data_IF_091709482106
#
_entry.id   IF_091709482106
#
_cell.length_a   1.000
_cell.length_b   1.000
_cell.length_c   1.000
_cell.angle_alpha   90.00
_cell.angle_beta   90.00
_cell.angle_gamma   90.00
#
_symmetry.space_group_name_H-M   'P 1'
#
loop_
_entity.id
_entity.type
_entity.pdbx_description
1 polymer ?
#
# COMPACT_ATOMS: atom_id res chain seq x y z
N UNK A 1 -30.65 24.09 -9.28
CA UNK A 1 -31.24 24.11 -7.97
C UNK A 1 -30.26 23.75 -6.69
N UNK A 2 -29.27 22.77 -6.98
CA UNK A 2 -28.33 22.83 -6.04
C UNK A 2 -27.13 23.68 -5.57
N UNK A 3 -27.09 24.98 -6.87
CA UNK A 3 -26.42 26.11 -6.73
C UNK A 3 -26.87 27.25 -5.23
N UNK A 4 -28.37 26.55 -5.71
CA UNK A 4 -28.90 27.99 -4.72
C UNK A 4 -29.25 27.33 -3.08
N UNK A 5 -28.76 25.98 -2.81
CA UNK A 5 -28.90 25.89 -1.18
C UNK A 5 -28.08 26.23 -0.31
N UNK A 6 -28.65 26.89 0.44
CA UNK A 6 -28.84 27.12 1.52
C UNK A 6 -29.27 26.37 2.87
N UNK A 7 -28.91 26.88 4.08
CA UNK A 7 -29.16 26.14 5.42
C UNK A 7 -30.75 26.42 5.51
N UNK A 8 -32.00 27.42 5.06
CA UNK A 8 -32.81 27.57 5.09
C UNK A 8 -33.57 27.01 4.32
N UNK A 9 -33.60 26.76 3.07
CA UNK A 9 -33.98 26.08 2.45
C UNK A 9 -33.93 23.94 1.86
N UNK A 10 -32.34 24.21 2.59
CA UNK A 10 -32.18 22.63 2.53
C UNK A 10 -33.20 21.51 3.33
N UNK A 11 -33.98 21.51 3.63
CA UNK A 11 -35.13 20.74 4.62
C UNK A 11 -36.10 20.81 3.72
N UNK A 12 -36.95 22.19 2.60
CA UNK A 12 -37.76 21.91 1.41
C UNK A 12 -36.96 20.86 0.57
N UNK A 13 -36.00 20.92 0.66
CA UNK A 13 -35.27 20.53 -1.11
C UNK A 13 -35.28 18.94 -0.12
N UNK A 14 -34.81 18.67 0.96
CA UNK A 14 -35.05 16.75 1.53
C UNK A 14 -36.23 16.62 1.22
N UNK A 15 -37.13 17.28 1.57
CA UNK A 15 -38.53 16.72 1.52
C UNK A 15 -39.07 16.68 0.24
N UNK A 16 -38.51 17.49 -0.85
CA UNK A 16 -38.60 16.95 -2.23
C UNK A 16 -38.36 15.62 -2.84
N UNK A 17 -36.79 15.61 -2.37
CA UNK A 17 -35.97 13.97 -2.66
C UNK A 17 -37.10 13.38 -1.62
N UNK A 18 -37.61 13.21 -0.25
CA UNK A 18 -37.75 11.93 0.32
C UNK A 18 -39.19 11.30 -0.23
N UNK A 19 -39.98 12.41 -1.48
CA UNK A 19 -41.45 12.32 -1.66
C UNK A 19 -41.26 11.65 -3.35
N UNK A 20 -39.72 11.93 -3.72
CA UNK A 20 -39.30 11.51 -5.29
C UNK A 20 -39.57 9.94 -5.83
N UNK A 21 -40.12 9.57 -6.92
CA UNK A 21 -39.29 7.89 -6.78
C UNK A 21 -38.20 7.74 -6.22
N UNK A 22 -37.49 6.19 -6.18
CA UNK A 22 -36.26 5.68 -6.06
C UNK A 22 -36.07 5.45 -7.38
N UNK A 23 -34.35 5.24 -7.75
CA UNK A 23 -33.98 4.67 -9.02
C UNK A 23 -32.56 5.27 -9.55
N UNK A 24 -31.68 5.21 -9.84
CA UNK A 24 -30.29 5.28 -10.08
C UNK A 24 -30.39 6.88 -10.10
N UNK A 25 -30.64 7.28 -11.00
CA UNK A 25 -30.57 8.78 -11.44
C UNK A 25 -31.23 9.42 -10.32
N UNK A 26 -32.03 9.36 -9.66
CA UNK A 26 -32.75 9.92 -8.52
C UNK A 26 -31.68 9.84 -7.18
N UNK A 27 -31.55 8.68 -7.04
CA UNK A 27 -30.60 8.26 -6.00
C UNK A 27 -28.72 8.50 -5.87
N UNK A 28 -28.54 9.08 -7.57
CA UNK A 28 -27.43 10.17 -7.59
C UNK A 28 -27.39 11.77 -7.47
N UNK A 29 -29.04 12.53 -7.95
CA UNK A 29 -29.04 13.18 -7.32
C UNK A 29 -29.57 13.85 -6.03
N UNK A 30 -29.55 12.65 -5.11
CA UNK A 30 -29.82 12.64 -3.49
C UNK A 30 -28.85 12.50 -3.00
N UNK A 31 -27.10 11.82 -3.77
CA UNK A 31 -25.98 11.82 -3.15
C UNK A 31 -25.24 13.08 -3.76
N UNK A 32 -25.13 13.75 -4.57
CA UNK A 32 -25.36 15.33 -5.05
C UNK A 32 -25.50 16.25 -3.99
N UNK A 33 -27.09 15.68 -3.71
CA UNK A 33 -27.72 16.94 -2.49
C UNK A 33 -27.12 16.50 -1.03
N UNK A 34 -27.16 15.47 -0.48
CA UNK A 34 -26.24 15.19 0.24
C UNK A 34 -24.85 16.01 0.69
N UNK A 35 -24.03 15.79 -0.76
CA UNK A 35 -22.84 16.62 -0.04
C UNK A 35 -23.15 18.08 -0.21
N UNK A 36 -24.16 18.74 -1.16
CA UNK A 36 -24.20 20.12 -1.18
C UNK A 36 -24.56 20.43 0.41
N UNK A 37 -26.18 19.74 0.84
CA UNK A 37 -25.87 20.34 2.18
C UNK A 37 -25.21 20.09 3.04
N UNK A 38 -24.20 19.18 3.32
CA UNK A 38 -23.22 18.78 4.16
C UNK A 38 -22.14 20.34 4.23
N UNK A 39 -21.89 20.64 2.68
CA UNK A 39 -21.38 22.02 3.05
C UNK A 39 -22.38 23.31 3.36
N UNK A 40 -23.25 23.07 2.99
CA UNK A 40 -24.07 24.60 4.02
C UNK A 40 -24.43 24.09 5.84
N UNK A 41 -24.81 22.95 5.85
CA UNK A 41 -25.04 22.42 7.44
C UNK A 41 -24.55 20.79 7.62
N UNK A 42 -23.01 21.01 7.72
CA UNK A 42 -22.72 19.78 8.07
C UNK A 42 -22.80 19.03 8.98
N UNK A 43 -23.14 19.15 10.15
CA UNK A 43 -24.37 18.61 11.54
C UNK A 43 -25.44 18.21 10.98
N UNK A 44 -26.64 18.89 10.49
CA UNK A 44 -27.84 18.36 9.84
C UNK A 44 -27.60 17.16 9.41
N UNK A 45 -26.96 17.53 8.14
CA UNK A 45 -26.48 16.36 6.96
C UNK A 45 -26.45 14.86 7.13
N UNK A 46 -25.05 15.36 7.92
CA UNK A 46 -24.62 14.25 8.47
C UNK A 46 -25.17 13.48 9.51
N UNK A 47 -26.30 14.03 10.55
CA UNK A 47 -27.15 13.26 11.46
C UNK A 47 -27.59 12.81 10.38
N UNK A 48 -28.58 13.01 9.36
CA UNK A 48 -29.23 12.40 8.62
C UNK A 48 -29.01 11.26 8.03
N UNK A 49 -27.26 11.58 7.06
CA UNK A 49 -26.68 10.28 6.76
C UNK A 49 -26.43 9.41 7.96
N UNK A 50 -26.13 9.23 8.89
CA UNK A 50 -25.99 8.77 9.90
C UNK A 50 -27.23 7.95 10.50
N UNK A 51 -28.48 8.17 10.56
CA UNK A 51 -29.41 7.80 10.95
C UNK A 51 -29.86 6.58 10.33
N UNK A 52 -30.07 5.60 10.53
CA UNK A 52 -31.20 4.27 10.07
C UNK A 52 -32.11 4.71 10.09
N UNK A 53 -32.73 5.39 10.57
CA UNK A 53 -34.60 5.87 10.19
C UNK A 53 -34.84 6.88 9.65
N UNK A 54 -33.89 7.61 8.74
CA UNK A 54 -34.09 8.88 7.93
C UNK A 54 -34.21 8.01 6.99
N UNK A 55 -35.73 8.93 5.82
CA UNK A 55 -36.24 8.68 4.63
C UNK A 55 -35.09 8.37 3.76
N UNK A 56 -34.79 7.61 2.88
CA UNK A 56 -34.58 7.95 1.43
C UNK A 56 -32.74 7.85 1.70
N UNK A 57 -32.32 7.17 2.88
CA UNK A 57 -30.99 7.09 3.33
C UNK A 57 -30.60 5.71 3.09
N UNK A 58 -29.28 5.89 2.17
CA UNK A 58 -28.30 5.10 1.92
C UNK A 58 -27.36 4.41 2.72
N UNK A 59 -26.64 3.62 2.08
CA UNK A 59 -25.45 2.90 2.66
C UNK A 59 -24.43 4.15 2.42
N UNK A 60 -23.67 5.12 2.43
CA UNK A 60 -22.72 5.49 2.08
C UNK A 60 -22.54 7.09 1.98
N UNK A 61 -24.03 7.66 2.37
CA UNK A 61 -24.44 8.85 2.42
C UNK A 61 -23.91 9.45 3.40
N UNK A 62 -23.06 8.75 4.59
CA UNK A 62 -22.13 9.33 5.72
C UNK A 62 -21.14 9.56 5.17
N UNK A 63 -20.42 8.60 4.57
CA UNK A 63 -19.28 9.22 3.40
C UNK A 63 -19.44 10.98 2.72
N UNK A 64 -20.29 11.17 2.30
CA UNK A 64 -20.36 11.55 1.08
C UNK A 64 -21.18 13.30 1.79
N UNK A 65 -22.17 12.78 3.42
CA UNK A 65 -21.96 13.85 4.23
C UNK A 65 -20.60 14.51 4.82
N UNK A 66 -20.11 13.71 5.02
CA UNK A 66 -19.08 14.15 5.91
C UNK A 66 -17.83 14.69 5.13
N UNK A 67 -17.93 14.21 3.18
CA UNK A 67 -16.81 14.75 2.73
C UNK A 67 -17.67 16.43 2.05
N UNK A 68 -19.23 16.23 2.33
CA UNK A 68 -19.29 17.65 1.87
C UNK A 68 -19.04 18.66 3.11
N UNK A 69 -19.41 18.53 4.05
CA UNK A 69 -19.13 18.89 6.04
C UNK A 69 -16.94 19.55 6.12
N UNK A 70 -16.57 18.26 5.14
CA UNK A 70 -14.79 18.61 5.22
C UNK A 70 -14.62 19.80 3.90
N UNK A 71 -15.27 19.75 3.35
CA UNK A 71 -15.07 20.53 2.28
C UNK A 71 -15.24 22.11 2.36
N UNK A 72 -16.43 22.38 3.45
CA UNK A 72 -16.18 23.96 3.54
C UNK A 72 -15.92 24.16 5.56
N UNK A 73 -15.73 23.10 6.09
CA UNK A 73 -15.03 23.08 7.64
C UNK A 73 -14.08 21.35 7.74
N UNK A 74 -13.13 21.68 7.51
CA UNK A 74 -12.58 20.41 8.05
C UNK A 74 -12.32 20.02 8.67
N UNK A 75 -12.22 20.85 10.02
CA UNK A 75 -12.06 21.11 11.37
C UNK A 75 -13.16 20.66 12.50
N UNK A 76 -14.20 21.36 11.91
CA UNK A 76 -15.98 20.64 12.55
C UNK A 76 -15.78 19.05 11.93
N UNK A 77 -15.30 18.81 10.75
CA UNK A 77 -15.93 17.52 10.40
C UNK A 77 -14.65 16.34 10.88
N UNK A 78 -13.75 16.96 11.11
CA UNK A 78 -12.08 16.12 12.11
C UNK A 78 -12.89 15.79 13.42
N UNK A 79 -13.32 17.39 13.88
CA UNK A 79 -13.67 16.76 15.15
C UNK A 79 -15.11 15.46 15.50
N UNK A 80 -15.93 15.83 14.42
CA UNK A 80 -17.24 14.84 14.49
C UNK A 80 -16.57 13.45 14.19
N UNK A 81 -15.93 13.17 13.10
CA UNK A 81 -15.11 12.18 12.71
C UNK A 81 -14.32 11.22 14.11
N UNK A 82 -13.73 12.15 15.07
CA UNK A 82 -13.73 11.16 16.09
C UNK A 82 -14.30 10.83 17.59
N UNK A 83 -15.67 11.76 17.15
CA UNK A 83 -16.68 11.36 18.18
C UNK A 83 -17.34 9.77 17.54
N UNK A 84 -17.32 9.61 16.28
CA UNK A 84 -17.72 8.61 15.74
C UNK A 84 -17.41 7.06 16.43
N UNK A 85 -18.69 6.62 17.52
CA UNK A 85 -17.82 5.27 18.16
C UNK A 85 -17.31 4.30 17.16
N UNK A 86 -17.86 4.12 16.21
CA UNK A 86 -17.88 2.60 15.26
C UNK A 86 -16.60 2.69 14.39
N UNK A 87 -15.41 1.96 14.75
CA UNK A 87 -14.30 2.32 14.31
C UNK A 87 -13.99 2.08 12.89
N UNK A 88 -14.89 1.09 12.04
CA UNK A 88 -14.99 1.11 10.63
C UNK A 88 -15.21 2.48 10.16
N UNK A 89 -16.30 2.68 10.55
CA UNK A 89 -17.09 3.98 9.81
C UNK A 89 -16.40 5.20 10.14
N UNK A 90 -15.93 5.22 11.15
CA UNK A 90 -14.96 6.39 11.70
C UNK A 90 -13.54 6.69 10.79
N UNK A 91 -12.74 5.25 10.09
CA UNK A 91 -11.84 4.82 9.83
C UNK A 91 -12.00 5.32 8.56
N UNK A 92 -12.94 5.37 7.86
CA UNK A 92 -13.50 5.22 6.43
C UNK A 92 -13.99 6.68 6.04
N UNK A 93 -14.66 7.33 7.51
CA UNK A 93 -14.83 9.32 7.41
C UNK A 93 -13.49 9.87 7.15
N UNK A 94 -12.49 9.16 8.08
CA UNK A 94 -11.10 10.48 8.24
C UNK A 94 -10.35 10.17 6.20
N UNK A 95 -10.76 8.97 5.46
CA UNK A 95 -10.89 9.13 4.47
C UNK A 95 -11.42 10.00 3.50
N UNK A 96 -12.51 10.66 3.70
CA UNK A 96 -13.63 11.10 3.21
C UNK A 96 -13.11 12.72 3.56
N UNK A 97 -12.65 13.06 4.77
CA UNK A 97 -12.04 14.26 4.75
C UNK A 97 -10.87 14.34 4.19
N UNK A 98 -9.54 13.49 4.37
CA UNK A 98 -8.54 13.65 3.85
C UNK A 98 -8.65 14.25 2.20
N UNK A 99 -9.38 13.18 1.44
CA UNK A 99 -9.85 13.39 0.32
C UNK A 99 -10.10 15.05 -0.27
N UNK A 100 -11.26 15.78 1.07
CA UNK A 100 -11.35 17.17 0.32
C UNK A 100 -10.50 18.43 0.71
N UNK A 101 -9.69 17.64 1.80
CA UNK A 101 -8.33 18.47 2.31
C UNK A 101 -7.54 18.23 1.33
N UNK A 102 -7.15 17.13 0.45
CA UNK A 102 -6.55 17.15 -0.52
C UNK A 102 -6.11 18.12 -1.39
N UNK A 103 -7.56 18.89 -1.88
CA UNK A 103 -8.11 19.64 -2.97
C UNK A 103 -7.71 20.94 -2.94
N UNK A 104 -7.82 20.96 -1.52
CA UNK A 104 -7.70 22.37 -0.94
C UNK A 104 -6.20 22.88 0.14
N UNK A 105 -5.98 21.87 0.63
CA UNK A 105 -4.27 22.25 1.35
C UNK A 105 -3.64 20.50 1.89
N UNK A 106 -3.31 20.04 0.73
CA UNK A 106 -2.28 18.82 0.73
C UNK A 106 -1.02 18.73 2.09
N UNK A 107 -1.06 20.00 2.55
CA UNK A 107 0.26 19.37 3.95
C UNK A 107 -0.81 19.48 5.16
N UNK A 108 -1.98 20.16 5.28
CA UNK A 108 -2.99 19.53 6.43
C UNK A 108 -3.71 18.12 5.84
N UNK A 109 -3.65 18.01 4.97
CA UNK A 109 -4.14 16.60 4.60
C UNK A 109 -3.14 15.32 5.25
N UNK A 110 -1.73 15.69 4.41
CA UNK A 110 -0.71 14.61 5.59
C UNK A 110 -0.72 14.69 7.15
N UNK A 111 -0.68 15.86 7.27
CA UNK A 111 -0.95 16.08 8.79
C UNK A 111 -1.94 15.14 9.62
N UNK A 112 -2.84 15.57 9.33
CA UNK A 112 -4.02 14.79 9.17
C UNK A 112 -4.04 13.45 8.85
N UNK A 113 -3.75 12.52 7.75
CA UNK A 113 -3.21 11.55 7.84
C UNK A 113 -2.06 10.53 8.44
N UNK A 114 -1.40 11.20 9.34
CA UNK A 114 -0.12 10.90 9.96
C UNK A 114 -0.86 10.67 11.55
N UNK A 115 -1.92 11.29 12.15
CA UNK A 115 -2.80 11.55 13.01
C UNK A 115 -3.56 9.93 12.90
N UNK A 116 -3.95 9.69 12.19
CA UNK A 116 -4.84 8.57 12.02
C UNK A 116 -4.16 7.20 12.40
N UNK A 117 -5.04 6.04 13.13
CA UNK A 117 -4.17 4.49 13.01
C UNK A 117 -4.72 4.06 11.88
N UNK A 118 -3.39 3.07 12.07
CA UNK A 118 -3.34 1.99 11.22
C UNK A 118 -4.90 1.27 11.15
N UNK A 119 -5.20 1.04 9.58
CA UNK A 119 -6.22 0.74 8.90
C UNK A 119 -6.38 0.49 6.92
N UNK A 120 -7.22 -0.20 6.40
CA UNK A 120 -6.94 -0.05 5.30
C UNK A 120 -7.70 1.22 4.90
N UNK A 121 -8.77 1.91 5.30
CA UNK A 121 -8.66 3.40 5.06
C UNK A 121 -7.61 4.37 5.04
N UNK A 122 -6.63 3.97 6.15
CA UNK A 122 -5.46 5.25 6.14
C UNK A 122 -4.44 4.97 5.45
N UNK A 123 -4.58 3.32 4.72
CA UNK A 123 -3.92 3.19 3.05
C UNK A 123 -4.25 3.80 2.23
N UNK A 124 -5.35 3.89 1.73
CA UNK A 124 -5.86 4.56 0.70
C UNK A 124 -6.24 6.13 1.04
N UNK A 125 -5.77 6.66 1.83
CA UNK A 125 -5.11 7.85 2.34
C UNK A 125 -4.03 8.28 1.57
N UNK A 126 -3.10 7.04 1.76
CA UNK A 126 -1.65 7.53 1.86
C UNK A 126 -1.45 7.41 0.01
N UNK A 127 -2.05 6.27 -0.53
CA UNK A 127 -2.26 6.39 -1.92
C UNK A 127 -2.72 7.46 -2.64
N UNK A 128 -3.69 8.26 -2.29
CA UNK A 128 -3.98 9.10 -2.34
C UNK A 128 -3.05 10.30 -2.54
N UNK A 129 -2.60 10.93 -1.19
CA UNK A 129 -1.63 11.94 -0.80
C UNK A 129 -0.48 11.75 -1.68
N UNK A 130 0.01 10.55 -2.33
CA UNK A 130 0.88 10.07 -2.77
C UNK A 130 1.03 10.38 -4.13
N UNK A 131 -0.29 10.22 -5.05
CA UNK A 131 -0.95 10.61 -5.73
C UNK A 131 -0.85 12.33 -6.29
N UNK A 132 -1.46 13.12 -5.43
CA UNK A 132 -1.79 14.13 -5.18
C UNK A 132 -0.58 15.22 -5.23
N UNK A 133 1.08 14.56 -4.16
CA UNK A 133 2.22 14.69 -3.99
C UNK A 133 2.68 14.75 -5.71
N UNK A 134 2.40 13.76 -6.10
CA UNK A 134 3.56 13.21 -7.56
C UNK A 134 2.87 14.33 -8.64
N UNK A 135 1.49 14.48 -8.57
CA UNK A 135 0.69 15.63 -9.64
C UNK A 135 1.00 17.17 -9.11
N UNK A 136 1.04 17.47 -8.07
CA UNK A 136 1.07 19.32 -7.69
C UNK A 136 2.63 19.49 -7.58
N UNK A 137 3.79 18.57 -6.72
CA UNK A 137 5.07 18.71 -6.47
C UNK A 137 6.09 17.82 -7.24
N UNK A 138 5.86 16.88 -7.86
CA UNK A 138 6.62 15.92 -8.52
C UNK A 138 7.14 14.88 -7.91
N UNK A 139 8.66 14.21 -8.34
CA UNK A 139 9.32 12.91 -7.52
C UNK A 139 9.63 13.76 -6.36
N UNK A 140 10.45 15.01 -6.51
CA UNK A 140 11.05 15.66 -4.85
C UNK A 140 9.44 15.51 -4.14
N UNK A 141 8.56 16.15 -3.78
CA UNK A 141 7.83 16.08 -2.93
C UNK A 141 7.10 14.98 -2.86
N UNK A 142 7.32 13.81 -3.29
CA UNK A 142 6.99 12.56 -2.41
C UNK A 142 7.87 12.12 -2.24
N UNK A 143 9.30 12.18 -2.52
CA UNK A 143 9.85 12.24 -1.73
C UNK A 143 10.70 13.30 -0.25
N UNK A 144 10.67 14.17 -0.51
CA UNK A 144 10.35 15.13 0.92
C UNK A 144 9.32 14.69 1.98
N UNK A 145 7.84 14.13 1.26
CA UNK A 145 6.97 13.55 1.93
C UNK A 145 7.71 12.52 2.97
N UNK A 146 8.22 11.35 2.73
CA UNK A 146 8.64 10.24 2.75
C UNK A 146 9.90 10.35 3.55
N UNK A 147 10.82 11.81 3.25
CA UNK A 147 12.07 12.21 4.18
C UNK A 147 11.41 13.09 5.49
N UNK A 148 10.26 13.89 5.60
CA UNK A 148 9.71 14.27 6.72
C UNK A 148 8.30 13.57 7.88
N UNK A 149 8.97 12.13 7.33
CA UNK A 149 7.92 11.14 8.45
C UNK A 149 8.73 10.88 9.79
N UNK A 150 8.09 11.27 10.61
CA UNK A 150 9.40 10.52 11.82
C UNK A 150 8.46 9.56 12.36
N UNK A 151 9.32 8.16 11.89
CA UNK A 151 8.94 6.96 11.99
C UNK A 151 9.30 6.60 13.41
N UNK A 152 10.30 7.40 14.72
CA UNK A 152 10.41 6.81 16.05
C UNK A 152 9.14 7.33 17.22
N UNK A 153 7.68 7.89 16.50
CA UNK A 153 7.16 8.10 17.64
C UNK A 153 6.04 6.68 17.18
N UNK A 154 5.78 6.35 18.29
CA UNK A 154 5.43 5.04 18.60
C UNK A 154 4.09 5.16 18.48
N UNK A 155 3.50 6.26 18.73
CA UNK A 155 1.64 6.78 18.36
C UNK A 155 1.52 6.74 16.91
N UNK A 156 0.28 5.60 16.86
CA UNK A 156 -0.44 5.44 15.65
C UNK A 156 0.58 4.44 14.30
N UNK A 157 1.78 3.44 15.14
CA UNK A 157 2.57 2.74 13.95
C UNK A 157 2.96 3.53 12.61
N UNK A 158 3.63 4.96 13.08
CA UNK A 158 4.54 5.50 12.12
C UNK A 158 5.87 4.81 11.36
N UNK A 159 6.55 3.42 11.90
CA UNK A 159 7.11 3.03 11.63
C UNK A 159 6.76 2.48 9.79
N UNK A 160 5.41 1.58 10.39
CA UNK A 160 4.13 1.03 9.46
C UNK A 160 3.79 2.14 8.15
N UNK A 161 3.81 3.12 8.68
CA UNK A 161 3.18 4.42 7.79
C UNK A 161 4.19 4.66 7.23
N UNK A 162 5.92 5.02 7.34
CA UNK A 162 6.79 5.04 6.70
C UNK A 162 7.14 4.26 5.87
N UNK A 163 6.70 3.05 6.07
CA UNK A 163 7.25 1.93 4.95
C UNK A 163 6.11 1.46 4.18
N UNK A 164 4.81 2.02 4.43
CA UNK A 164 3.98 1.95 3.06
C UNK A 164 4.10 3.20 2.24
N UNK A 165 4.31 4.42 3.20
CA UNK A 165 4.74 5.98 2.07
C UNK A 165 5.75 5.52 1.16
N UNK A 166 7.00 4.49 1.84
CA UNK A 166 7.98 4.39 0.85
C UNK A 166 7.35 3.67 -0.17
N UNK A 167 6.50 2.26 -0.42
CA UNK A 167 6.41 1.89 -1.41
C UNK A 167 5.46 2.27 -2.50
N UNK A 168 4.51 2.86 -1.49
CA UNK A 168 3.48 3.96 -2.64
C UNK A 168 4.48 4.85 -3.66
N UNK A 169 5.54 5.85 -3.17
CA UNK A 169 6.57 6.29 -3.67
C UNK A 169 7.27 6.16 -4.68
N UNK A 170 7.98 5.04 -4.37
CA UNK A 170 8.56 4.38 -4.85
C UNK A 170 8.26 3.79 -6.52
N UNK A 171 6.59 2.93 -6.40
CA UNK A 171 6.14 2.46 -7.56
C UNK A 171 5.65 3.84 -8.22
N UNK A 172 5.26 4.98 -7.66
CA UNK A 172 4.75 5.79 -8.69
C UNK A 172 6.42 6.75 -9.42
N UNK A 173 7.44 6.78 -8.43
CA UNK A 173 8.43 8.03 -8.62
C UNK A 173 9.62 6.78 -10.06
N UNK A 174 8.75 5.11 -10.07
CA UNK A 174 9.54 4.11 -10.75
C UNK A 174 8.64 4.14 -12.04
N UNK A 175 7.83 4.49 -12.41
CA UNK A 175 6.85 5.01 -13.56
C UNK A 175 7.37 6.18 -14.32
N UNK A 176 7.72 7.00 -13.43
CA UNK A 176 8.33 8.52 -14.23
C UNK A 176 9.92 8.34 -14.49
N UNK A 177 10.80 8.02 -13.36
CA UNK A 177 12.04 8.21 -13.23
C UNK A 177 12.11 6.23 -12.66
N UNK A 178 13.09 5.31 -13.39
CA UNK A 178 13.39 4.26 -12.67
C UNK A 178 14.55 4.45 -11.61
N UNK A 179 15.87 4.67 -12.55
CA UNK A 179 17.01 5.04 -12.19
C UNK A 179 16.84 5.77 -10.63
N UNK A 180 16.28 6.88 -10.20
CA UNK A 180 15.61 7.61 -9.20
C UNK A 180 15.40 7.11 -8.30
N UNK A 181 14.35 6.34 -8.60
CA UNK A 181 13.60 5.28 -7.64
C UNK A 181 14.44 3.86 -6.96
N UNK A 182 15.13 3.61 -7.76
CA UNK A 182 16.60 2.42 -7.58
C UNK A 182 16.86 3.29 -6.43
N UNK A 183 17.88 4.43 -7.06
CA UNK A 183 18.76 5.06 -6.38
C UNK A 183 18.53 5.73 -4.77
N UNK A 184 17.14 5.98 -4.86
CA UNK A 184 16.76 6.12 -3.54
C UNK A 184 16.25 5.31 -2.45
N UNK A 185 15.75 3.97 -3.35
CA UNK A 185 16.20 2.79 -2.02
C UNK A 185 17.65 2.11 -1.85
N UNK A 186 18.70 2.52 -3.10
CA UNK A 186 19.99 1.78 -2.36
C UNK A 186 20.84 2.81 -1.26
N UNK A 187 19.96 4.23 -1.69
CA UNK A 187 20.63 5.23 -0.33
C UNK A 187 20.18 4.89 0.84
N UNK A 188 18.62 4.56 0.85
CA UNK A 188 18.55 4.30 1.99
C UNK A 188 18.39 2.30 2.68
N UNK A 189 19.05 1.72 1.70
CA UNK A 189 18.80 0.60 2.30
C UNK A 189 19.31 -0.57 3.66
N UNK A 190 19.85 0.14 4.29
CA UNK A 190 19.97 -0.45 5.99
C UNK A 190 19.16 0.61 6.55
N UNK A 191 17.86 1.65 6.13
CA UNK A 191 17.00 2.25 6.68
C UNK A 191 16.16 0.93 7.43
N UNK A 192 15.33 1.18 8.27
CA UNK A 192 14.45 0.17 9.22
C UNK A 192 12.78 0.74 8.23
N UNK A 193 12.83 1.70 8.04
CA UNK A 193 11.67 1.70 7.00
C UNK A 193 11.76 1.39 5.46
N UNK A 194 13.05 0.38 4.98
CA UNK A 194 13.30 -0.24 3.89
C UNK A 194 12.91 -1.97 4.42
N UNK A 195 12.06 -2.27 3.63
CA UNK A 195 11.63 -3.45 4.22
C UNK A 195 11.82 -4.70 2.63
N UNK A 196 12.01 -5.93 2.86
CA UNK A 196 11.95 -6.99 2.10
C UNK A 196 11.27 -6.97 0.90
N UNK A 197 9.65 -6.19 0.70
CA UNK A 197 8.50 -6.11 0.15
C UNK A 197 8.91 -4.88 -1.19
N UNK A 198 9.45 -3.71 -0.02
CA UNK A 198 9.79 -2.33 -0.93
C UNK A 198 11.23 -2.77 -1.95
N UNK A 199 12.50 -3.70 -0.86
CA UNK A 199 13.40 -4.25 -1.99
C UNK A 199 12.74 -5.05 -3.24
N UNK A 200 12.43 -6.05 -2.90
CA UNK A 200 11.65 -6.51 -4.30
C UNK A 200 10.75 -5.49 -4.78
N UNK A 201 9.90 -5.11 -4.54
CA UNK A 201 9.44 -4.37 -5.81
C UNK A 201 10.13 -3.42 -6.18
N UNK A 202 11.41 -3.13 -5.56
CA UNK A 202 12.19 -1.84 -6.48
C UNK A 202 13.39 -2.86 -7.35
N UNK A 203 13.46 -4.18 -6.86
CA UNK A 203 14.47 -4.97 -8.19
C UNK A 203 13.78 -5.52 -9.51
N UNK A 204 12.17 -4.74 -9.32
CA UNK A 204 11.46 -4.54 -10.96
C UNK A 204 11.99 -4.08 -11.49
N UNK A 205 11.91 -2.66 -11.05
CA UNK A 205 12.52 -1.58 -11.68
C UNK A 205 14.04 -1.29 -12.07
N UNK A 206 14.98 -2.30 -11.99
CA UNK A 206 16.65 -2.52 -12.09
C UNK A 206 15.89 -2.84 -13.93
N UNK A 207 15.58 -3.98 -14.14
CA UNK A 207 15.65 -4.29 -15.80
C UNK A 207 13.54 -4.25 -15.98
N UNK A 208 13.93 -4.22 -17.09
CA UNK A 208 12.55 -4.51 -17.79
C UNK A 208 12.58 -5.98 -18.47
N UNK A 209 13.67 -6.69 -19.05
CA UNK A 209 14.02 -7.74 -19.61
C UNK A 209 14.75 -8.77 -19.14
N UNK A 210 15.25 -8.39 -18.35
CA UNK A 210 16.64 -9.22 -17.24
C UNK A 210 15.99 -9.68 -15.80
N UNK A 211 15.18 -10.97 -15.42
CA UNK A 211 14.92 -11.16 -14.37
C UNK A 211 16.73 -11.28 -13.65
N UNK A 212 17.56 -11.68 -14.40
CA UNK A 212 19.01 -11.60 -13.85
C UNK A 212 19.36 -10.14 -12.90
N UNK A 213 19.66 -9.19 -13.73
CA UNK A 213 19.75 -7.83 -13.56
C UNK A 213 18.80 -7.67 -12.51
N UNK A 214 17.82 -7.87 -12.20
CA UNK A 214 17.15 -7.67 -10.82
C UNK A 214 17.48 -8.64 -9.54
N UNK A 215 17.77 -9.94 -9.44
CA UNK A 215 18.25 -10.96 -8.72
C UNK A 215 19.50 -10.22 -8.16
N UNK A 216 20.84 -10.12 -9.34
CA UNK A 216 21.76 -9.46 -9.63
C UNK A 216 21.93 -8.30 -8.76
N UNK A 217 20.80 -6.77 -8.83
CA UNK A 217 21.14 -6.09 -7.93
C UNK A 217 20.75 -6.35 -6.38
N UNK A 218 19.71 -7.22 -5.94
CA UNK A 218 18.93 -7.63 -4.72
C UNK A 218 20.14 -8.11 -4.02
N UNK A 219 21.39 -9.29 -4.87
CA UNK A 219 22.68 -9.97 -4.33
C UNK A 219 23.67 -9.06 -4.34
N UNK A 220 24.00 -7.95 -4.95
CA UNK A 220 24.79 -6.71 -4.62
C UNK A 220 24.62 -5.81 -3.27
N UNK A 221 23.30 -5.92 -2.75
CA UNK A 221 23.25 -5.21 -1.74
C UNK A 221 23.87 -5.44 -1.01
N UNK A 222 24.57 -4.67 0.15
CA UNK A 222 24.90 -5.15 1.70
C UNK A 222 24.35 -6.55 2.38
N UNK A 223 25.06 -6.95 2.99
CA UNK A 223 24.86 -8.03 3.79
C UNK A 223 23.40 -7.53 5.15
N UNK A 224 24.08 -6.61 5.78
CA UNK A 224 23.42 -6.10 6.68
C UNK A 224 22.04 -5.49 6.51
N UNK A 225 21.83 -5.65 5.17
CA UNK A 225 20.63 -5.00 4.80
C UNK A 225 19.59 -5.62 5.36
N UNK A 226 18.51 -5.49 6.00
CA UNK A 226 17.40 -6.53 6.71
C UNK A 226 16.46 -6.62 5.30
N UNK A 227 15.93 -7.95 4.86
CA UNK A 227 15.09 -8.24 4.11
C UNK A 227 15.82 -8.51 2.85
N UNK A 228 17.31 -8.26 2.56
CA UNK A 228 17.98 -9.00 1.23
C UNK A 228 17.63 -9.98 0.90
N UNK A 229 18.03 -10.87 1.84
CA UNK A 229 17.86 -12.36 1.81
C UNK A 229 16.50 -13.11 1.51
N UNK A 230 15.51 -12.40 1.53
CA UNK A 230 14.19 -13.05 1.80
C UNK A 230 13.96 -11.90 0.05
N UNK A 231 13.79 -10.99 0.27
CA UNK A 231 13.93 -10.54 -0.93
C UNK A 231 14.54 -11.16 -2.67
N UNK A 232 15.73 -11.76 -2.23
CA UNK A 232 16.46 -12.07 -3.52
C UNK A 232 15.83 -13.58 -3.84
N UNK A 233 15.43 -14.34 -2.43
CA UNK A 233 14.65 -15.75 -2.30
C UNK A 233 13.61 -15.64 -3.29
N UNK A 234 12.41 -14.81 -3.24
CA UNK A 234 11.35 -14.62 -3.58
C UNK A 234 11.49 -14.15 -5.05
N UNK A 235 12.74 -13.14 -5.48
CA UNK A 235 12.59 -12.75 -6.78
C UNK A 235 13.28 -13.99 -7.44
N UNK A 236 14.03 -14.50 -6.99
CA UNK A 236 15.01 -16.13 -7.59
C UNK A 236 14.00 -16.97 -7.57
N UNK A 237 12.79 -17.30 -6.94
CA UNK A 237 11.71 -17.86 -7.36
C UNK A 237 10.96 -17.67 -8.34
N UNK A 238 10.97 -16.61 -8.64
CA UNK A 238 10.27 -16.05 -10.12
C UNK A 238 11.40 -16.48 -11.19
N UNK A 239 12.55 -16.02 -10.69
CA UNK A 239 13.70 -15.85 -12.02
C UNK A 239 13.16 -17.94 -12.24
N UNK A 240 13.60 -18.62 -11.34
CA UNK A 240 13.00 -20.20 -11.87
C UNK A 240 12.03 -20.24 -12.45
N UNK A 241 10.89 -19.70 -12.66
CA UNK A 241 9.67 -19.62 -13.27
C UNK A 241 10.06 -19.51 -14.61
N UNK A 242 10.10 -18.49 -14.68
CA UNK A 242 10.47 -17.28 -16.09
C UNK A 242 11.48 -18.27 -16.75
N UNK A 243 12.41 -18.14 -16.39
CA UNK A 243 14.01 -18.94 -16.70
C UNK A 243 14.85 -19.92 -16.47
N UNK A 244 14.35 -21.04 -15.80
CA UNK A 244 15.12 -22.16 -14.92
C UNK A 244 16.53 -22.77 -15.50
N UNK A 245 16.72 -22.30 -16.70
CA UNK A 245 18.52 -22.48 -17.60
C UNK A 245 19.48 -21.20 -16.80
N UNK A 246 18.89 -19.75 -16.77
CA UNK A 246 19.39 -18.39 -16.90
C UNK A 246 19.02 -18.53 -15.23
N UNK A 247 18.54 -19.24 -14.26
CA UNK A 247 18.59 -19.18 -13.17
C UNK A 247 19.76 -19.86 -12.22
N UNK A 248 19.79 -21.08 -12.82
CA UNK A 248 20.85 -21.94 -12.51
C UNK A 248 22.68 -21.59 -13.54
N UNK A 249 22.25 -21.23 -13.93
CA UNK A 249 23.77 -20.83 -14.60
C UNK A 249 24.13 -19.05 -14.34
N UNK A 250 22.97 -18.55 -13.49
CA UNK A 250 23.50 -17.22 -12.53
C UNK A 250 23.82 -17.76 -11.22
N UNK A 251 23.17 -18.84 -10.49
CA UNK A 251 23.87 -19.26 -9.53
C UNK A 251 25.21 -19.71 -9.18
N UNK A 252 25.51 -20.39 -11.02
CA UNK A 252 26.69 -21.00 -10.69
C UNK A 252 27.36 -20.22 -10.78
N UNK A 253 27.44 -18.73 -11.49
CA UNK A 253 28.61 -17.80 -11.37
C UNK A 253 28.40 -16.67 -10.20
N UNK A 254 27.89 -16.83 -9.39
CA UNK A 254 27.82 -16.46 -7.81
C UNK A 254 29.35 -16.94 -6.63
N UNK A 255 29.97 -16.11 -6.04
CA UNK A 255 30.74 -16.82 -5.11
C UNK A 255 29.67 -17.11 -4.20
N UNK A 256 29.42 -18.87 -4.03
CA UNK A 256 28.40 -19.56 -3.02
C UNK A 256 29.05 -18.95 -1.73
N UNK A 257 27.80 -18.81 -0.82
CA UNK A 257 28.11 -18.77 0.73
C UNK A 257 26.64 -18.45 1.46
N UNK A 258 26.37 -17.81 2.41
CA UNK A 258 25.09 -18.43 3.08
C UNK A 258 23.73 -17.46 2.95
N UNK A 259 24.57 -16.55 2.12
CA UNK A 259 23.56 -15.26 1.17
C UNK A 259 22.80 -16.45 0.27
N UNK A 260 23.16 -17.33 -0.49
CA UNK A 260 22.83 -17.88 -1.55
C UNK A 260 21.66 -18.72 -0.98
N UNK A 261 22.35 -19.65 0.01
CA UNK A 261 21.39 -20.79 0.74
C UNK A 261 20.03 -21.39 0.29
N UNK A 262 19.18 -19.97 1.01
CA UNK A 262 17.60 -20.25 0.34
C UNK A 262 17.52 -20.43 -1.10
N UNK A 263 18.00 -19.50 -2.06
CA UNK A 263 18.41 -19.71 -3.62
C UNK A 263 18.74 -20.67 -4.06
N UNK A 264 19.42 -21.75 -3.66
CA UNK A 264 19.90 -22.87 -4.15
C UNK A 264 18.74 -24.00 -3.51
N UNK A 265 18.49 -23.69 -2.26
CA UNK A 265 17.38 -24.69 -1.93
C UNK A 265 16.26 -24.36 -2.50
N UNK A 266 16.03 -23.43 -3.08
CA UNK A 266 14.35 -23.07 -4.02
C UNK A 266 15.04 -24.10 -5.32
N UNK A 267 15.82 -23.52 -5.94
CA UNK A 267 16.40 -24.17 -7.44
C UNK A 267 16.79 -26.17 -7.13
N UNK A 268 17.39 -26.46 -6.06
CA UNK A 268 16.84 -27.71 -5.98
C UNK A 268 15.87 -28.38 -5.42
N UNK A 269 15.09 -27.65 -5.08
CA UNK A 269 13.37 -28.02 -5.14
C UNK A 269 13.13 -28.02 -6.62
N UNK A 270 13.00 -26.87 -7.40
CA UNK A 270 12.11 -26.81 -8.23
C UNK A 270 12.64 -28.14 -9.16
N UNK A 271 13.89 -28.23 -9.05
CA UNK A 271 14.94 -29.16 -10.20
C UNK A 271 14.62 -30.32 -10.10
N UNK A 272 14.48 -31.02 -8.60
CA UNK A 272 13.92 -32.28 -8.13
C UNK A 272 12.63 -32.57 -9.34
N UNK A 273 11.70 -31.79 -9.45
CA UNK A 273 10.84 -32.29 -10.34
C UNK A 273 11.23 -33.03 -11.67
N UNK A 274 12.16 -32.91 -12.40
CA UNK A 274 12.96 -32.94 -13.65
C UNK A 274 13.57 -34.00 -13.51
N UNK A 275 14.63 -33.36 -12.66
CA UNK A 275 15.78 -34.93 -12.44
C UNK A 275 16.28 -34.65 -10.87
N UNK A 276 16.64 -35.43 -10.15
CA UNK A 276 16.25 -35.28 -8.94
C UNK A 276 17.77 -35.82 -8.24
N UNK A 277 18.89 -36.54 -9.02
CA UNK A 277 20.00 -36.64 -9.48
C UNK A 277 20.43 -35.02 -9.01
N UNK A 278 20.10 -34.17 -10.32
CA UNK A 278 21.25 -33.09 -10.70
C UNK A 278 20.51 -32.12 -9.20
N UNK A 279 19.23 -32.03 -8.79
CA UNK A 279 18.78 -30.88 -7.62
C UNK A 279 19.82 -31.48 -5.93
N UNK A 280 19.95 -32.82 -5.74
CA UNK A 280 21.25 -33.16 -5.11
C UNK A 280 22.41 -32.46 -5.22
N UNK A 281 23.17 -32.38 -6.33
CA UNK A 281 24.35 -31.50 -6.79
C UNK A 281 23.95 -30.44 -5.92
N UNK A 282 22.65 -29.53 -6.65
CA UNK A 282 22.52 -28.33 -6.01
C UNK A 282 22.69 -28.06 -4.20
N UNK A 283 21.70 -29.09 -3.80
CA UNK A 283 21.68 -29.59 -2.50
C UNK A 283 23.36 -29.50 -1.56
N UNK A 284 24.28 -29.70 -2.06
CA UNK A 284 25.79 -30.08 -1.63
C UNK A 284 26.49 -28.51 -1.74
N UNK A 285 25.40 -27.82 -2.30
CA UNK A 285 26.23 -26.17 -2.65
C UNK A 285 25.92 -25.30 -1.20
N UNK A 286 24.76 -25.89 -0.62
CA UNK A 286 24.12 -25.13 0.61
C UNK A 286 25.20 -25.25 1.38
N UNK A 287 25.43 -24.18 2.00
CA UNK A 287 26.44 -24.29 3.25
C UNK A 287 26.11 -24.09 4.28
N UNK A 288 24.88 -23.72 4.70
CA UNK A 288 24.13 -23.93 5.98
C UNK A 288 23.89 -25.55 6.36
N UNK A 289 24.43 -26.18 7.06
CA UNK A 289 24.07 -27.82 7.27
C UNK A 289 22.68 -28.03 7.69
N UNK A 290 22.24 -26.99 8.48
CA UNK A 290 20.87 -27.66 8.94
C UNK A 290 19.99 -27.68 7.41
N UNK A 291 20.10 -26.58 6.72
CA UNK A 291 19.10 -26.52 5.50
C UNK A 291 19.91 -27.19 4.23
N UNK A 292 20.55 -27.80 4.81
CA UNK A 292 21.26 -28.65 3.71
C UNK A 292 21.02 -30.03 3.60
N UNK A 293 20.25 -30.46 5.10
CA UNK A 293 20.15 -31.58 5.43
C UNK A 293 18.64 -31.81 5.57
N UNK A 294 17.83 -30.90 5.60
CA UNK A 294 16.54 -30.35 5.55
C UNK A 294 16.02 -30.39 4.12
N UNK A 295 16.78 -30.10 3.37
CA UNK A 295 16.59 -30.39 1.39
C UNK A 295 16.48 -31.15 1.49
N UNK A 296 17.83 -31.77 1.68
CA UNK A 296 18.50 -33.68 1.30
C UNK A 296 17.28 -34.47 1.60
N UNK A 297 16.92 -34.26 2.50
CA UNK A 297 15.67 -34.93 3.39
C UNK A 297 14.19 -34.78 2.64
N UNK A 298 14.17 -33.92 2.08
CA UNK A 298 12.88 -33.09 1.28
C UNK A 298 13.12 -33.78 -0.20
N UNK A 299 14.08 -33.85 -0.46
CA UNK A 299 14.52 -34.82 -2.23
C UNK A 299 14.60 -36.46 -2.14
N UNK A 300 14.97 -36.55 -0.98
CA UNK A 300 14.85 -38.09 -1.00
C UNK A 300 13.34 -38.76 -0.55
N UNK A 301 13.42 -39.91 -1.65
CA UNK A 301 12.03 -40.35 -1.22
C UNK A 301 12.01 -41.16 0.34
N UNK A 302 10.55 -40.70 1.08
CA UNK A 302 10.86 -41.82 2.15
C UNK A 302 10.63 -43.31 1.59
N UNK A 303 11.45 -44.12 2.42
CA UNK A 303 11.21 -45.55 2.18
C UNK A 303 10.30 -45.56 2.66
N UNK A 304 9.40 -46.62 1.78
CA UNK A 304 8.53 -47.55 2.51
C UNK A 304 8.57 -48.42 3.34
N UNK A 305 8.18 -47.82 4.51
CA UNK A 305 8.12 -48.89 5.77
C UNK A 305 7.30 -50.22 5.19
N UNK A 306 8.10 -51.34 5.21
CA UNK A 306 7.76 -52.32 4.95
C UNK A 306 6.85 -53.11 6.38
#
# INVERSE_FOLDING_TARGET
MLLELTPANASEMLAAFENSPGGRENDRHFNDFIYAWARVSGEEAIKYAMDPESPRRTRGDEMTAISGWAASDPNSAMQFVDSVENTDTRQWMHLGVTKEMIKTDLDSAIAYSEKNVKSRARGEQMDRIADALMQQRGEQGVIDWINGIDHNVKENDMLSYKQHATKQAVDRIARNDRDKAIQFITDNATEQFIDSDTLERTSRYVSRTSIADEVQWLADLPNEVKGQRHALGERFEEFIKEDFAGAGEWLSSQPLGPAYDEAIQDYAMSAAKDNPEAALAWVDRISDDRLRNYTMGRLTPKQKKE
#
